data_IF_175636014741
#
_entry.id   IF_175636014741
#
_cell.length_a   1.000
_cell.length_b   1.000
_cell.length_c   1.000
_cell.angle_alpha   90.00
_cell.angle_beta   90.00
_cell.angle_gamma   90.00
#
_symmetry.space_group_name_H-M   'P 1'
#
loop_
_entity.id
_entity.type
_entity.pdbx_description
1 polymer ?
#
# COMPACT_ATOMS: atom_id res chain seq x y z
N UNK A 1 -48.90 32.88 -1.58
CA UNK A 1 -49.99 31.71 -1.44
C UNK A 1 -49.56 30.83 -2.85
N UNK A 2 -49.42 31.35 -3.83
CA UNK A 2 -49.45 30.58 -5.51
C UNK A 2 -48.16 29.67 -5.71
N UNK A 3 -47.17 30.70 -5.37
CA UNK A 3 -46.04 30.18 -5.62
C UNK A 3 -45.83 28.67 -4.80
N UNK A 4 -45.63 28.79 -3.37
CA UNK A 4 -45.61 27.49 -2.58
C UNK A 4 -46.19 26.41 -3.24
N UNK A 5 -47.77 26.90 -3.88
CA UNK A 5 -48.48 25.76 -3.51
C UNK A 5 -48.10 24.77 -5.24
N UNK A 6 -47.42 25.46 -6.00
CA UNK A 6 -46.98 25.08 -7.28
C UNK A 6 -45.85 24.21 -6.88
N UNK A 7 -44.66 24.58 -5.92
CA UNK A 7 -43.80 24.38 -5.48
C UNK A 7 -43.61 23.08 -5.06
N UNK A 8 -44.75 22.92 -4.12
CA UNK A 8 -44.99 21.70 -3.16
C UNK A 8 -45.94 21.16 -2.76
N UNK A 9 -47.18 21.51 -3.38
CA UNK A 9 -48.52 20.58 -3.93
C UNK A 9 -49.40 20.89 -2.95
N UNK A 10 -50.68 19.77 -2.72
CA UNK A 10 -51.43 20.25 -1.98
C UNK A 10 -50.65 19.94 -0.39
N UNK A 11 -49.76 19.40 -0.38
CA UNK A 11 -48.83 19.05 1.06
C UNK A 11 -47.75 20.27 1.50
N UNK A 12 -48.39 21.17 1.01
CA UNK A 12 -47.68 22.72 1.70
C UNK A 12 -48.05 22.74 3.29
N UNK A 13 -46.94 22.42 4.14
CA UNK A 13 -46.73 23.43 5.56
C UNK A 13 -46.01 24.59 5.89
N UNK A 14 -46.07 25.29 6.31
CA UNK A 14 -45.32 26.60 6.31
C UNK A 14 -43.85 26.51 6.57
N UNK A 15 -43.28 25.35 6.87
CA UNK A 15 -42.08 25.06 7.50
C UNK A 15 -40.94 24.74 6.46
N UNK A 16 -41.63 24.39 5.34
CA UNK A 16 -40.65 23.90 3.77
C UNK A 16 -38.96 24.21 3.19
N UNK A 17 -38.83 25.74 3.96
CA UNK A 17 -37.59 26.58 3.18
C UNK A 17 -37.01 26.27 4.81
N UNK A 18 -37.17 26.32 6.08
CA UNK A 18 -36.64 26.62 7.26
C UNK A 18 -35.83 26.16 7.81
N UNK A 19 -35.42 24.38 6.79
CA UNK A 19 -34.29 23.64 6.78
C UNK A 19 -33.54 24.23 5.60
N UNK A 20 -32.10 24.01 6.03
CA UNK A 20 -30.72 24.07 5.26
C UNK A 20 -30.77 22.96 4.01
N UNK A 21 -30.62 22.75 3.30
CA UNK A 21 -29.93 21.37 2.28
C UNK A 21 -29.53 20.39 3.02
N UNK A 22 -28.71 20.46 3.72
CA UNK A 22 -27.84 19.49 5.00
C UNK A 22 -29.45 18.34 5.74
N UNK A 23 -30.30 19.38 5.68
CA UNK A 23 -30.93 18.26 6.32
C UNK A 23 -31.54 17.13 5.17
N UNK A 24 -31.88 16.32 5.09
CA UNK A 24 -32.50 15.45 4.38
C UNK A 24 -33.86 15.24 4.31
N UNK A 25 -34.93 16.66 4.51
CA UNK A 25 -36.06 16.67 3.88
C UNK A 25 -36.50 17.15 2.70
N UNK A 26 -37.39 16.80 2.12
CA UNK A 26 -37.94 17.62 1.08
C UNK A 26 -37.13 17.09 0.27
N UNK A 27 -37.34 18.88 -0.91
CA UNK A 27 -36.52 17.89 -1.98
C UNK A 27 -34.57 18.01 -2.04
N UNK A 28 -34.12 17.66 -0.90
CA UNK A 28 -32.64 18.09 -0.41
C UNK A 28 -31.92 17.38 -1.52
N UNK A 29 -32.14 16.24 -2.33
CA UNK A 29 -31.59 15.42 -3.23
C UNK A 29 -31.36 16.51 -4.63
N UNK A 30 -32.39 16.80 -5.27
CA UNK A 30 -32.26 17.61 -6.51
C UNK A 30 -32.05 19.08 -5.86
N UNK A 31 -32.18 20.02 -5.42
CA UNK A 31 -31.43 20.83 -4.75
C UNK A 31 -29.82 20.96 -4.24
N UNK A 32 -29.46 20.06 -3.95
CA UNK A 32 -27.90 19.86 -3.87
C UNK A 32 -27.21 18.90 -5.60
N UNK A 33 -28.15 18.40 -6.50
CA UNK A 33 -27.34 18.40 -7.57
C UNK A 33 -27.81 19.69 -8.82
N UNK A 34 -28.34 20.20 -8.30
CA UNK A 34 -28.66 21.15 -9.63
C UNK A 34 -27.90 21.92 -10.20
N UNK A 35 -28.18 21.14 -11.26
CA UNK A 35 -27.37 22.15 -12.30
C UNK A 35 -27.09 23.58 -12.23
N UNK A 36 -28.09 24.58 -11.98
CA UNK A 36 -27.64 26.10 -11.71
C UNK A 36 -26.46 26.37 -10.26
N UNK A 37 -26.49 24.82 -9.91
CA UNK A 37 -25.48 25.45 -8.52
C UNK A 37 -24.22 24.85 -9.20
N UNK A 38 -24.31 24.11 -9.85
CA UNK A 38 -22.97 22.78 -10.35
C UNK A 38 -21.65 24.39 -11.51
N UNK A 39 -23.19 24.86 -12.08
CA UNK A 39 -22.72 26.06 -13.23
C UNK A 39 -21.92 27.18 -12.55
N UNK A 40 -21.98 26.97 -10.93
CA UNK A 40 -21.61 28.51 -10.29
C UNK A 40 -20.13 28.09 -9.87
N UNK A 41 -19.67 28.42 -11.16
CA UNK A 41 -17.99 28.43 -11.08
C UNK A 41 -17.61 29.22 -9.53
N UNK A 42 -16.33 28.48 -8.73
CA UNK A 42 -15.85 28.89 -7.45
C UNK A 42 -15.03 30.46 -8.03
N UNK A 43 -15.42 31.41 -7.07
CA UNK A 43 -14.99 32.81 -7.60
C UNK A 43 -13.29 33.05 -7.58
N UNK A 44 -12.73 33.90 -8.92
CA UNK A 44 -11.44 33.83 -8.84
C UNK A 44 -10.61 33.88 -7.68
N UNK A 45 -9.45 33.55 -7.78
CA UNK A 45 -8.68 33.04 -6.65
C UNK A 45 -8.10 34.43 -6.52
N UNK A 46 -8.21 34.82 -5.36
CA UNK A 46 -7.69 36.07 -5.03
C UNK A 46 -6.40 36.72 -5.01
N UNK A 47 -5.99 37.80 -6.04
CA UNK A 47 -4.51 38.23 -5.91
C UNK A 47 -3.27 38.37 -5.11
N UNK A 48 -4.59 38.51 -3.94
CA UNK A 48 -3.28 38.67 -2.50
C UNK A 48 -3.48 37.55 -1.45
N UNK A 49 -4.69 36.81 -1.96
CA UNK A 49 -4.67 35.75 -1.12
C UNK A 49 -3.41 35.09 -0.02
N UNK A 50 -2.59 34.98 -1.10
CA UNK A 50 -1.17 34.18 -0.78
C UNK A 50 -0.48 35.24 0.43
N UNK A 51 -0.10 36.24 0.37
CA UNK A 51 0.33 37.15 1.26
C UNK A 51 -0.16 37.58 2.85
N UNK A 52 -1.62 36.45 3.11
CA UNK A 52 -1.85 36.63 4.20
C UNK A 52 -1.87 35.44 4.74
N UNK A 53 -1.64 34.20 3.82
CA UNK A 53 -1.21 32.36 4.08
C UNK A 53 -0.05 32.06 4.51
N UNK A 54 -0.11 31.54 5.86
CA UNK A 54 1.37 30.97 6.52
C UNK A 54 1.40 29.81 5.86
N UNK A 55 2.53 29.36 6.17
CA UNK A 55 3.14 28.04 5.63
C UNK A 55 2.42 26.64 7.03
N UNK A 56 2.32 27.30 8.39
CA UNK A 56 1.13 26.23 8.82
C UNK A 56 0.39 26.11 8.54
N UNK A 57 -0.54 27.44 8.10
CA UNK A 57 -1.93 26.88 8.06
C UNK A 57 -1.93 26.29 6.55
N UNK A 58 -0.94 26.07 5.58
CA UNK A 58 -1.28 25.30 4.61
C UNK A 58 -1.07 23.46 4.69
N UNK A 59 0.64 23.79 5.45
CA UNK A 59 0.62 22.54 6.11
C UNK A 59 -0.16 21.36 6.84
N UNK A 60 -0.48 22.29 8.12
CA UNK A 60 -1.15 21.36 8.86
C UNK A 60 -2.99 21.86 8.71
N UNK A 61 -3.44 22.34 7.75
CA UNK A 61 -4.47 22.01 7.04
C UNK A 61 -5.77 20.99 7.32
N UNK A 62 -6.66 20.87 7.37
CA UNK A 62 -7.42 20.15 7.80
C UNK A 62 -8.11 19.34 6.60
N UNK A 63 -7.87 20.25 5.37
CA UNK A 63 -8.49 20.12 3.90
C UNK A 63 -7.67 19.19 3.65
N UNK A 64 -8.46 17.69 3.11
CA UNK A 64 -7.80 16.31 2.81
C UNK A 64 -7.11 16.82 1.09
N UNK A 65 -5.73 16.96 1.27
CA UNK A 65 -4.94 17.02 0.23
C UNK A 65 -5.35 16.08 -0.89
N UNK A 66 -5.69 16.39 -2.05
CA UNK A 66 -6.23 15.61 -3.10
C UNK A 66 -5.27 14.98 -3.70
N UNK A 67 -4.44 14.44 -3.03
CA UNK A 67 -3.04 13.76 -3.65
C UNK A 67 -3.43 12.13 -4.01
N UNK A 68 -3.64 12.17 -5.40
CA UNK A 68 -3.88 10.53 -5.84
C UNK A 68 -2.67 9.70 -5.81
N UNK A 69 -1.23 10.08 -5.10
CA UNK A 69 -0.29 9.76 -4.64
C UNK A 69 0.43 9.57 -3.34
N UNK A 70 -0.50 9.49 -2.49
CA UNK A 70 0.16 8.42 -1.21
C UNK A 70 1.11 7.12 -2.21
N UNK A 71 2.09 6.81 -2.20
CA UNK A 71 3.09 5.68 -2.88
C UNK A 71 2.92 5.29 -1.80
N UNK A 72 2.09 4.74 -1.17
CA UNK A 72 2.38 4.14 0.27
C UNK A 72 3.37 2.88 -0.42
N UNK A 73 4.86 3.57 0.52
CA UNK A 73 6.06 2.63 0.25
C UNK A 73 5.62 1.30 1.03
N UNK A 74 5.49 -0.09 0.36
CA UNK A 74 5.05 -1.09 1.52
C UNK A 74 6.45 -1.30 2.37
N UNK A 75 5.93 -1.84 3.76
CA UNK A 75 7.37 -1.87 4.45
C UNK A 75 7.93 -3.43 4.10
N UNK A 76 8.91 -3.09 2.74
CA UNK A 76 9.71 -4.03 2.22
C UNK A 76 11.16 -4.33 3.23
N UNK A 77 11.24 -6.25 3.58
CA UNK A 77 11.91 -6.71 4.26
C UNK A 77 12.55 -6.96 3.27
N UNK A 78 14.30 -6.41 2.86
CA UNK A 78 15.07 -6.87 2.42
C UNK A 78 15.11 -8.53 2.65
N UNK A 79 15.49 -9.71 1.51
CA UNK A 79 15.39 -10.82 1.68
C UNK A 79 16.62 -11.51 2.27
N UNK A 80 16.41 -11.71 3.80
CA UNK A 80 17.39 -11.68 4.86
C UNK A 80 18.32 -12.52 5.26
N UNK A 81 18.06 -14.07 3.69
CA UNK A 81 19.23 -14.75 3.66
C UNK A 81 19.42 -14.67 2.05
N UNK A 82 21.14 -14.21 2.47
CA UNK A 82 21.64 -14.05 1.08
C UNK A 82 23.15 -15.65 0.97
N UNK A 83 22.51 -16.62 0.12
CA UNK A 83 23.20 -18.11 0.22
C UNK A 83 24.65 -17.93 -0.27
N UNK A 84 25.12 -16.65 -0.73
CA UNK A 84 26.73 -16.96 -1.07
C UNK A 84 27.53 -16.16 -0.23
N UNK A 85 26.66 -15.91 1.23
CA UNK A 85 27.38 -15.59 2.35
C UNK A 85 27.47 -17.09 3.43
N UNK A 86 27.05 -18.00 2.90
CA UNK A 86 27.08 -19.37 3.71
C UNK A 86 28.45 -19.54 3.47
N UNK A 87 29.33 -20.03 3.95
CA UNK A 87 31.05 -20.65 3.73
C UNK A 87 30.35 -21.81 3.56
N UNK A 88 30.91 -21.94 2.15
CA UNK A 88 30.66 -23.36 1.18
C UNK A 88 30.87 -24.72 2.17
N UNK A 89 30.35 -25.60 2.53
CA UNK A 89 30.22 -26.81 3.34
C UNK A 89 31.59 -27.19 2.84
N UNK A 90 32.81 -27.23 3.45
CA UNK A 90 34.44 -27.15 3.26
C UNK A 90 34.70 -28.32 2.27
N UNK A 91 34.63 -27.61 0.85
CA UNK A 91 34.83 -28.35 -0.29
C UNK A 91 36.00 -28.96 -0.20
N UNK A 92 35.75 -30.19 -0.72
CA UNK A 92 36.99 -31.31 -0.25
C UNK A 92 38.24 -30.54 -1.57
N UNK A 93 38.93 -29.86 -0.83
CA UNK A 93 40.37 -30.02 -1.91
C UNK A 93 40.98 -30.52 -2.82
N UNK A 94 40.80 -29.93 -4.12
CA UNK A 94 40.95 -30.66 -5.56
C UNK A 94 42.15 -31.45 -5.11
N UNK A 95 41.96 -32.93 -5.55
CA UNK A 95 43.33 -33.38 -5.49
C UNK A 95 44.67 -33.46 -6.01
N UNK A 96 45.65 -33.33 -6.28
CA UNK A 96 46.53 -32.84 -7.17
C UNK A 96 47.15 -34.03 -7.52
N UNK A 97 48.14 -33.53 -8.79
CA UNK A 97 48.12 -34.96 -9.68
C UNK A 97 49.30 -35.66 -9.00
N UNK A 98 49.94 -35.06 -7.91
CA UNK A 98 50.69 -35.98 -6.91
C UNK A 98 49.96 -36.51 -6.22
N UNK A 99 49.09 -36.67 -5.56
CA UNK A 99 48.38 -37.21 -4.52
C UNK A 99 47.32 -38.15 -5.26
N UNK A 100 47.10 -38.46 -6.97
CA UNK A 100 46.11 -38.95 -7.20
C UNK A 100 47.34 -40.54 -7.93
N UNK A 101 48.66 -39.86 -8.00
CA UNK A 101 49.91 -40.56 -8.42
C UNK A 101 50.30 -41.75 -6.97
N UNK A 102 50.34 -41.31 -6.03
CA UNK A 102 50.73 -42.03 -4.83
C UNK A 102 49.47 -41.90 -3.77
N UNK A 103 48.35 -42.20 -4.28
CA UNK A 103 47.37 -42.58 -3.21
C UNK A 103 47.58 -44.22 -2.86
N UNK A 104 47.51 -44.18 -1.23
CA UNK A 104 47.90 -45.77 -0.90
C UNK A 104 46.61 -45.99 -1.30
N UNK A 105 47.17 -47.70 -1.66
CA UNK A 105 45.94 -48.53 -1.26
C UNK A 105 45.03 -48.91 -0.24
N UNK A 106 45.33 -48.79 0.92
CA UNK A 106 44.73 -49.02 1.97
C UNK A 106 43.73 -47.96 2.36
N UNK A 107 44.17 -46.44 1.91
CA UNK A 107 43.01 -45.20 2.31
C UNK A 107 41.82 -45.11 1.56
N UNK A 108 41.62 -45.84 0.90
CA UNK A 108 39.95 -46.11 0.10
C UNK A 108 38.92 -46.84 0.91
N UNK A 109 39.38 -47.81 1.92
CA UNK A 109 37.98 -47.99 2.70
C UNK A 109 37.18 -46.89 3.46
N UNK A 110 38.34 -46.00 4.23
CA UNK A 110 38.02 -44.47 5.02
C UNK A 110 37.14 -43.82 4.48
N UNK A 111 37.24 -43.64 2.66
CA UNK A 111 36.71 -42.40 1.99
C UNK A 111 35.54 -42.72 1.28
N UNK A 112 34.79 -44.35 1.78
CA UNK A 112 33.71 -44.78 0.78
C UNK A 112 32.69 -44.36 2.20
N UNK A 113 33.44 -44.42 3.51
CA UNK A 113 32.13 -44.42 4.75
C UNK A 113 31.61 -42.93 4.91
N UNK A 114 32.47 -42.14 4.44
CA UNK A 114 32.13 -40.15 4.50
C UNK A 114 31.19 -40.12 3.34
N UNK A 115 31.12 -40.58 2.33
CA UNK A 115 30.22 -40.41 0.94
C UNK A 115 28.88 -40.73 1.32
N UNK A 116 29.05 -41.95 2.39
CA UNK A 116 27.86 -42.58 2.62
C UNK A 116 26.47 -41.66 3.89
N UNK A 117 28.24 -41.37 5.11
CA UNK A 117 26.87 -40.19 6.13
C UNK A 117 26.93 -38.78 5.34
N UNK A 118 27.18 -38.37 4.37
CA UNK A 118 26.84 -37.22 3.63
C UNK A 118 25.28 -37.22 2.50
N UNK A 119 25.26 -38.48 2.27
CA UNK A 119 24.14 -39.11 1.54
C UNK A 119 22.61 -39.34 2.75
N UNK A 120 22.32 -39.09 3.75
CA UNK A 120 21.21 -39.49 4.24
C UNK A 120 20.22 -38.62 3.95
N UNK A 121 19.10 -38.26 3.35
CA UNK A 121 18.15 -37.19 3.19
C UNK A 121 17.82 -37.37 4.41
N UNK A 122 17.49 -35.83 4.56
CA UNK A 122 16.84 -35.03 5.69
C UNK A 122 15.47 -35.73 5.16
N UNK A 123 14.38 -35.63 6.35
CA UNK A 123 13.13 -36.35 6.32
C UNK A 123 12.20 -34.88 6.40
N UNK A 124 11.84 -34.16 5.14
CA UNK A 124 10.68 -33.44 5.04
C UNK A 124 9.53 -32.79 6.06
N UNK A 125 9.54 -32.64 7.51
CA UNK A 125 7.69 -32.89 7.99
C UNK A 125 7.39 -31.97 7.32
N UNK A 126 6.03 -32.01 6.94
CA UNK A 126 5.02 -31.33 6.33
C UNK A 126 4.40 -31.12 7.20
N UNK A 127 4.18 -29.58 7.99
CA UNK A 127 3.26 -29.36 8.59
C UNK A 127 1.90 -28.53 8.23
N UNK A 128 0.81 -29.67 8.86
CA UNK A 128 -0.53 -28.86 8.49
C UNK A 128 -0.76 -27.71 9.47
#
# INVERSE_FOLDING_TARGET
ITAKFFQYGWRCTTNEDSYNNKTLLGNWNEERYDVRKVLQAKPMPSQYAHCFESTYSTDYSKETPHSTRRVMREPHWFPGHQPELEPPPIKRTARSCYMMAYDDPHSKESRHLDEKLLRKPEETTQKQ
#
